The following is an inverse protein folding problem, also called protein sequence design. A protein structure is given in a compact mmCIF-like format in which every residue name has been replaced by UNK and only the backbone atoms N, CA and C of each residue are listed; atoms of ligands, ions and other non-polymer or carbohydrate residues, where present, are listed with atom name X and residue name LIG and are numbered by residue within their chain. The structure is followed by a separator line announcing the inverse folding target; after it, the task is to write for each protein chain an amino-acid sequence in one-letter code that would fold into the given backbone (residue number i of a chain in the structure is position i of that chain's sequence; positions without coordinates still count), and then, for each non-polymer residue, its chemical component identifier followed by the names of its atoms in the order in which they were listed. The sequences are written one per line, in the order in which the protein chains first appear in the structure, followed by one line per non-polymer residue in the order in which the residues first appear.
data_IF_424473780428
#
_entry.id   IF_424473780428
#
_cell.length_a   1.000
_cell.length_b   1.000
_cell.length_c   1.000
_cell.angle_alpha   90.00
_cell.angle_beta   90.00
_cell.angle_gamma   90.00
#
_symmetry.space_group_name_H-M   'P 1'
#
loop_
_entity.id
_entity.type
_entity.pdbx_description
1 polymer ?
#
# COMPACT_ATOMS: atom_id res chain seq x y z
N UNK A 1 36.02 -24.85 14.21
CA UNK A 1 37.22 -23.42 15.11
C UNK A 1 37.12 -22.43 14.33
N UNK A 2 36.55 -21.49 13.77
CA UNK A 2 36.88 -20.03 13.90
C UNK A 2 35.49 -19.69 13.22
N UNK A 3 34.73 -18.64 14.38
CA UNK A 3 33.56 -18.10 14.09
C UNK A 3 34.48 -16.78 13.17
N UNK A 4 33.38 -16.30 12.38
CA UNK A 4 33.04 -15.07 11.72
C UNK A 4 32.30 -14.44 11.83
N UNK A 5 32.92 -13.38 12.71
CA UNK A 5 32.00 -12.30 12.96
C UNK A 5 31.31 -11.55 11.67
N UNK A 6 30.04 -11.27 12.13
CA UNK A 6 29.53 -10.17 11.05
C UNK A 6 29.84 -9.08 11.83
N UNK A 7 30.40 -8.44 11.25
CA UNK A 7 30.19 -6.66 11.87
C UNK A 7 29.18 -5.88 11.66
N UNK A 8 28.33 -6.08 12.47
CA UNK A 8 27.83 -5.34 12.27
C UNK A 8 28.16 -3.88 12.99
N UNK A 9 27.89 -2.46 12.53
CA UNK A 9 28.20 -1.20 13.01
C UNK A 9 29.25 -0.36 12.21
N UNK A 10 27.33 -0.06 11.89
CA UNK A 10 28.34 1.52 10.76
C UNK A 10 27.16 2.19 11.68
N UNK A 11 28.32 3.05 12.52
CA UNK A 11 28.40 4.35 13.07
C UNK A 11 27.27 5.40 12.30
N UNK A 12 26.54 5.80 12.69
CA UNK A 12 25.65 6.75 12.13
C UNK A 12 26.86 8.06 12.19
N UNK A 13 27.79 8.33 11.26
CA UNK A 13 28.57 9.19 11.02
C UNK A 13 27.12 10.41 11.08
N UNK A 14 27.44 12.26 11.24
CA UNK A 14 26.29 13.32 11.39
C UNK A 14 26.16 13.74 9.84
N UNK A 15 25.66 12.88 8.86
CA UNK A 15 24.93 13.04 7.83
C UNK A 15 23.94 12.24 7.70
N UNK A 16 22.70 13.08 6.70
CA UNK A 16 21.61 12.98 6.96
C UNK A 16 20.66 11.61 6.33
N UNK A 17 19.88 11.19 5.86
CA UNK A 17 18.96 9.93 6.24
C UNK A 17 19.69 8.73 5.18
N UNK A 18 19.76 7.38 5.22
CA UNK A 18 20.07 6.76 4.51
C UNK A 18 19.73 5.32 4.18
N UNK A 19 19.72 4.83 3.17
CA UNK A 19 19.11 3.90 3.02
C UNK A 19 19.01 2.49 3.57
N UNK A 20 17.50 2.34 4.46
CA UNK A 20 17.47 1.43 5.50
C UNK A 20 16.37 -0.14 5.10
N UNK A 21 16.61 -1.19 5.22
CA UNK A 21 16.18 -2.29 5.70
C UNK A 21 15.06 -2.02 6.24
N UNK A 22 13.64 -2.69 6.13
CA UNK A 22 12.32 -1.91 6.85
C UNK A 22 12.15 -3.34 7.56
N UNK A 23 12.22 -4.01 8.66
CA UNK A 23 11.57 -5.12 9.52
C UNK A 23 10.06 -5.01 9.03
N UNK A 24 9.89 -6.22 9.54
CA UNK A 24 8.10 -6.41 9.22
C UNK A 24 7.53 -5.60 10.19
N UNK A 25 6.21 -5.16 9.60
CA UNK A 25 5.30 -4.41 10.76
C UNK A 25 3.91 -4.61 10.87
N UNK A 26 3.79 -5.86 10.99
CA UNK A 26 2.58 -6.45 10.65
C UNK A 26 1.47 -6.37 11.31
N UNK A 27 0.86 -5.64 11.92
CA UNK A 27 -0.16 -5.32 12.88
C UNK A 27 -1.34 -6.51 12.89
N UNK A 28 -2.50 -6.59 14.07
CA UNK A 28 -3.18 -7.41 14.11
C UNK A 28 -4.43 -6.96 13.40
N UNK A 29 -5.15 -7.66 12.59
CA UNK A 29 -6.50 -7.19 12.08
C UNK A 29 -7.68 -8.11 12.29
N UNK A 30 -8.98 -7.52 12.17
CA UNK A 30 -10.14 -8.07 11.98
C UNK A 30 -10.21 -9.40 11.05
N UNK A 31 -9.56 -9.57 9.81
CA UNK A 31 -9.71 -10.19 9.26
C UNK A 31 -8.71 -11.06 8.85
N UNK A 32 -8.54 -12.38 7.68
CA UNK A 32 -7.74 -13.10 7.57
C UNK A 32 -6.73 -13.18 6.70
N UNK A 33 -5.62 -13.67 7.18
CA UNK A 33 -4.56 -13.59 6.26
C UNK A 33 -3.30 -13.18 7.23
N UNK A 34 -1.72 -13.30 6.17
CA UNK A 34 -0.24 -13.33 6.41
C UNK A 34 0.69 -14.21 6.31
N UNK A 35 -0.23 -15.16 6.17
CA UNK A 35 1.24 -16.51 5.59
C UNK A 35 1.76 -16.31 4.45
N UNK A 36 1.26 -15.62 3.44
CA UNK A 36 2.23 -15.42 2.32
C UNK A 36 2.62 -14.18 2.58
N UNK A 37 2.93 -13.07 3.14
CA UNK A 37 3.64 -12.01 3.66
C UNK A 37 4.72 -13.04 4.48
N UNK A 38 4.22 -13.27 5.50
CA UNK A 38 5.65 -13.96 6.10
C UNK A 38 6.58 -14.82 5.27
N UNK A 39 6.07 -15.48 4.57
CA UNK A 39 6.80 -16.38 3.14
C UNK A 39 7.23 -15.58 2.24
N UNK A 40 6.72 -14.29 1.89
CA UNK A 40 7.12 -13.21 0.92
C UNK A 40 8.32 -12.38 1.85
N UNK A 41 8.17 -12.30 2.63
CA UNK A 41 9.31 -11.34 3.60
C UNK A 41 10.45 -12.63 4.18
N UNK A 42 10.29 -13.57 3.76
CA UNK A 42 10.97 -14.48 4.37
C UNK A 42 11.19 -14.72 5.97
N UNK A 43 10.25 -14.35 6.75
CA UNK A 43 10.67 -13.88 8.30
C UNK A 43 9.60 -14.48 9.08
N UNK A 44 10.12 -14.98 9.82
CA UNK A 44 9.46 -15.87 10.97
C UNK A 44 8.42 -15.94 11.54
N UNK A 45 7.16 -17.14 11.25
CA UNK A 45 5.67 -16.82 11.48
C UNK A 45 5.65 -16.68 13.07
N UNK A 46 5.01 -15.48 13.73
CA UNK A 46 5.08 -16.09 15.23
C UNK A 46 4.42 -16.59 15.78
N UNK A 47 5.01 -17.23 17.15
CA UNK A 47 4.12 -18.50 17.84
C UNK A 47 2.94 -18.25 18.09
N UNK A 48 2.08 -17.27 18.01
CA UNK A 48 0.91 -16.55 18.52
C UNK A 48 0.27 -16.36 17.05
N UNK A 49 0.54 -16.67 16.23
CA UNK A 49 0.14 -16.64 14.76
C UNK A 49 -1.21 -16.97 14.41
N UNK A 50 -2.39 -16.17 14.53
CA UNK A 50 -3.82 -16.51 14.79
C UNK A 50 -4.41 -16.52 12.92
N UNK A 51 -3.89 -16.16 12.14
CA UNK A 51 -3.82 -16.67 11.21
C UNK A 51 -4.67 -14.70 10.90
N UNK A 52 -4.40 -13.66 11.34
CA UNK A 52 -5.11 -12.27 11.53
C UNK A 52 -4.02 -11.51 11.80
N UNK A 53 -3.12 -11.58 10.70
CA UNK A 53 -1.98 -10.78 10.37
C UNK A 53 -1.90 -10.46 8.91
N UNK A 54 -2.76 -9.92 8.60
CA UNK A 54 -3.21 -9.76 7.26
C UNK A 54 -2.00 -8.83 6.18
N UNK A 55 -1.76 -7.68 7.06
CA UNK A 55 -1.17 -6.51 6.19
C UNK A 55 0.31 -5.95 7.06
N UNK A 56 1.55 -5.65 6.19
CA UNK A 56 3.00 -5.62 6.61
C UNK A 56 2.76 -4.14 6.46
N UNK A 57 3.09 -2.85 7.28
CA UNK A 57 2.50 -1.83 6.55
C UNK A 57 4.29 -1.15 6.47
N UNK A 58 4.92 -0.68 5.23
CA UNK A 58 6.11 -0.70 4.91
C UNK A 58 6.39 0.68 4.47
N UNK A 59 7.08 1.38 5.45
CA UNK A 59 7.51 2.63 6.19
C UNK A 59 6.43 3.94 6.07
N UNK A 60 5.51 2.98 7.02
CA UNK A 60 4.59 3.89 7.28
C UNK A 60 4.57 5.37 8.34
N UNK A 61 3.47 6.04 8.04
CA UNK A 61 3.60 7.07 8.96
C UNK A 61 2.38 7.14 9.48
N UNK A 62 1.04 6.38 8.97
CA UNK A 62 -0.15 6.42 9.52
C UNK A 62 -0.23 5.56 10.51
N UNK A 63 -1.30 5.87 11.38
CA UNK A 63 -1.77 4.56 12.83
C UNK A 63 -2.60 4.77 12.20
N UNK A 64 -3.23 2.97 12.90
CA UNK A 64 -4.28 1.87 12.78
C UNK A 64 -5.36 2.98 13.42
N UNK A 65 -6.90 2.75 12.47
CA UNK A 65 -8.56 3.73 13.54
C UNK A 65 -8.27 3.08 14.49
N UNK A 66 -8.03 1.93 14.63
CA UNK A 66 -8.46 0.74 15.73
C UNK A 66 -7.99 1.14 16.56
N UNK A 67 -8.28 1.12 18.12
CA UNK A 67 -7.73 0.49 19.28
C UNK A 67 -6.24 0.53 19.30
N UNK A 68 -5.44 0.09 19.83
CA UNK A 68 -3.92 0.34 19.63
C UNK A 68 -2.69 0.41 19.64
N UNK A 69 -2.60 1.92 18.54
CA UNK A 69 -1.82 3.03 17.86
C UNK A 69 -0.81 1.93 17.20
N UNK A 70 -1.18 1.20 16.73
CA UNK A 70 0.00 0.60 15.47
C UNK A 70 0.17 1.10 14.02
N UNK A 71 0.99 0.66 13.38
CA UNK A 71 1.06 1.01 12.01
C UNK A 71 2.34 1.60 11.79
N UNK A 72 2.74 2.81 12.59
CA UNK A 72 3.94 3.65 12.35
C UNK A 72 5.41 2.66 12.60
N UNK A 73 6.04 3.14 11.65
CA UNK A 73 7.41 2.28 11.06
C UNK A 73 8.45 2.86 12.12
N UNK A 74 9.41 1.95 12.95
CA UNK A 74 10.05 2.37 14.02
C UNK A 74 12.04 2.47 13.08
N UNK A 75 12.19 3.57 12.83
CA UNK A 75 13.95 2.89 12.27
C UNK A 75 14.51 2.52 12.97
N UNK A 76 15.90 2.03 12.81
CA UNK A 76 16.71 1.24 13.25
C UNK A 76 17.50 1.88 15.07
N UNK A 77 17.55 3.43 14.95
CA UNK A 77 17.76 3.92 15.92
C UNK A 77 16.54 4.03 16.81
N UNK A 78 15.53 3.45 16.61
CA UNK A 78 14.09 3.87 17.78
C UNK A 78 13.02 4.64 17.63
N UNK A 79 13.90 5.91 16.28
CA UNK A 79 13.45 7.10 16.21
C UNK A 79 11.81 6.60 15.11
N UNK A 80 10.37 7.16 15.38
CA UNK A 80 9.38 7.31 14.28
C UNK A 80 9.67 7.43 13.27
N UNK A 81 9.41 7.07 12.46
CA UNK A 81 9.34 8.25 10.63
C UNK A 81 8.57 9.45 10.73
N UNK A 82 7.87 9.27 11.06
CA UNK A 82 6.99 10.74 10.87
C UNK A 82 8.02 11.88 11.93
N UNK A 83 9.10 11.72 13.05
CA UNK A 83 9.31 12.61 13.18
C UNK A 83 10.93 12.60 12.89
N UNK A 84 11.25 11.45 12.25
CA UNK A 84 12.03 11.67 11.28
C UNK A 84 12.08 12.39 10.13
N UNK A 85 11.22 12.00 9.38
CA UNK A 85 10.37 13.30 8.13
C UNK A 85 10.30 14.77 8.34
N UNK A 86 9.72 14.74 9.50
CA UNK A 86 9.68 16.36 10.25
C UNK A 86 11.08 16.92 10.87
N UNK A 87 12.06 16.13 11.18
CA UNK A 87 13.48 16.48 11.66
C UNK A 87 14.46 16.90 10.12
N UNK A 88 14.27 16.62 9.13
CA UNK A 88 14.85 16.44 7.77
C UNK A 88 13.76 16.27 6.70
N UNK A 89 12.98 17.01 6.36
CA UNK A 89 11.76 16.65 5.57
C UNK A 89 12.92 17.08 4.12
N UNK A 90 14.12 17.78 3.82
CA UNK A 90 14.61 17.93 2.41
C UNK A 90 15.07 16.61 2.03
N UNK A 91 16.13 16.36 3.07
CA UNK A 91 16.95 14.87 2.67
C UNK A 91 16.13 13.51 2.83
N UNK A 92 15.35 13.83 3.20
CA UNK A 92 14.01 12.29 3.62
C UNK A 92 13.34 12.64 2.00
N UNK A 93 12.67 13.51 1.59
CA UNK A 93 11.42 13.80 0.62
C UNK A 93 11.83 14.94 -0.79
N UNK A 94 13.14 15.40 -0.41
CA UNK A 94 13.77 16.32 -1.23
C UNK A 94 13.01 17.78 -1.35
N UNK A 95 13.76 18.95 -1.98
CA UNK A 95 13.29 20.13 -1.55
C UNK A 95 12.04 20.17 -2.25
N UNK A 96 11.84 20.24 -3.36
CA UNK A 96 10.64 20.59 -4.67
C UNK A 96 9.47 19.84 -3.29
N UNK A 97 9.71 18.92 -2.97
CA UNK A 97 8.17 17.58 -2.46
C UNK A 97 7.65 18.51 -1.32
N UNK A 98 9.43 18.45 -0.06
CA UNK A 98 9.05 19.28 1.31
C UNK A 98 8.78 20.84 1.12
N UNK A 99 8.83 21.39 -0.03
CA UNK A 99 8.24 22.78 -0.18
C UNK A 99 6.62 23.00 -0.29
N UNK A 100 6.23 21.98 -1.00
CA UNK A 100 4.69 21.60 -0.76
C UNK A 100 4.35 21.09 -0.20
N UNK A 101 4.66 20.14 0.40
CA UNK A 101 3.60 19.04 1.39
C UNK A 101 4.42 18.76 3.26
N UNK A 102 5.55 19.70 2.86
CA UNK A 102 6.37 19.75 4.24
C UNK A 102 7.02 18.51 4.38
N UNK A 103 7.13 17.67 5.68
CA UNK A 103 7.49 16.17 6.17
C UNK A 103 6.64 15.12 5.73
N UNK A 104 5.36 15.75 4.72
CA UNK A 104 4.57 14.47 4.80
C UNK A 104 4.72 13.73 3.45
N UNK A 105 4.65 12.17 3.57
CA UNK A 105 5.87 11.85 2.30
C UNK A 105 4.08 11.41 1.35
N UNK A 106 2.75 11.49 2.10
CA UNK A 106 1.19 11.38 1.45
C UNK A 106 1.03 10.31 0.58
N UNK A 107 2.00 9.02 1.31
CA UNK A 107 1.87 7.31 0.81
C UNK A 107 1.91 7.09 2.01
N UNK A 108 1.33 5.71 2.06
CA UNK A 108 1.30 4.62 2.77
C UNK A 108 1.61 3.11 2.19
N UNK A 109 2.40 2.47 2.03
CA UNK A 109 2.74 1.70 1.39
C UNK A 109 2.37 0.32 2.23
N UNK A 110 1.99 -0.77 1.62
CA UNK A 110 1.78 -2.02 2.40
C UNK A 110 1.61 -3.52 1.44
N UNK A 111 2.20 -4.05 2.23
CA UNK A 111 1.54 -5.82 1.29
C UNK A 111 0.23 -6.76 1.83
N UNK A 112 -0.28 -6.72 1.28
CA UNK A 112 -1.41 -7.28 1.77
C UNK A 112 -1.87 -8.36 1.50
N UNK A 113 -2.17 -9.60 2.33
CA UNK A 113 -2.85 -10.86 1.89
C UNK A 113 -4.06 -11.27 2.31
N UNK A 114 -5.02 -11.59 1.18
CA UNK A 114 -5.97 -11.63 1.72
C UNK A 114 -6.72 -13.42 1.63
N UNK A 115 -6.25 -13.77 2.99
CA UNK A 115 -6.51 -15.08 3.45
C UNK A 115 -7.99 -15.50 3.58
N UNK A 116 -8.53 -14.55 3.40
CA UNK A 116 -10.29 -14.52 3.05
C UNK A 116 -10.82 -13.35 2.30
N UNK A 117 -11.88 -13.40 1.94
CA UNK A 117 -12.79 -12.27 0.92
C UNK A 117 -12.54 -10.74 2.21
N UNK A 118 -11.97 -9.72 1.26
CA UNK A 118 -12.28 -8.74 2.31
C UNK A 118 -13.61 -8.18 2.41
N UNK A 119 -14.53 -7.51 3.51
CA UNK A 119 -15.45 -6.89 3.29
C UNK A 119 -16.07 -5.88 1.83
N UNK A 120 -16.94 -6.08 1.44
CA UNK A 120 -17.31 -4.60 0.72
C UNK A 120 -17.21 -3.24 1.24
N UNK A 121 -16.40 -2.44 0.80
CA UNK A 121 -16.04 -1.16 2.11
C UNK A 121 -15.37 -0.23 0.48
N UNK A 122 -15.61 0.88 1.18
CA UNK A 122 -15.44 2.24 -0.03
C UNK A 122 -14.57 3.23 1.30
N UNK A 123 -13.81 4.23 0.15
CA UNK A 123 -12.98 4.95 1.08
C UNK A 123 -13.08 6.34 1.02
N UNK A 124 -13.43 7.04 1.86
CA UNK A 124 -13.54 8.61 2.00
C UNK A 124 -12.67 9.38 0.51
N UNK A 125 -13.08 10.12 0.00
CA UNK A 125 -12.48 11.51 -0.64
C UNK A 125 -11.68 12.44 0.50
N UNK A 126 -10.79 12.89 -0.06
CA UNK A 126 -10.08 13.84 0.19
C UNK A 126 -10.93 15.19 1.35
N UNK A 127 -11.86 15.96 -0.04
CA UNK A 127 -12.64 16.77 0.50
C UNK A 127 -14.21 16.06 1.68
N UNK A 128 -14.06 14.86 1.63
CA UNK A 128 -15.18 14.26 2.59
C UNK A 128 -14.42 14.08 3.76
N UNK A 129 -12.88 13.72 3.68
CA UNK A 129 -12.42 13.66 4.90
C UNK A 129 -11.95 14.64 5.43
N UNK A 130 -11.93 15.85 4.99
CA UNK A 130 -11.63 17.02 5.67
C UNK A 130 -12.69 18.02 6.17
N UNK A 131 -14.10 17.41 5.32
CA UNK A 131 -15.42 18.10 6.07
C UNK A 131 -15.85 17.44 7.09
N UNK A 132 -15.33 16.12 6.97
CA UNK A 132 -15.88 15.28 8.71
C UNK A 132 -15.28 14.46 9.02
N UNK A 133 -14.18 14.00 9.01
CA UNK A 133 -12.83 13.33 9.82
C UNK A 133 -11.80 14.30 10.09
N UNK A 134 -11.80 15.31 9.89
CA UNK A 134 -10.25 16.48 10.28
C UNK A 134 -9.28 15.78 9.53
N UNK A 135 -8.76 15.60 8.64
CA UNK A 135 -8.09 14.92 7.99
C UNK A 135 -8.10 15.84 6.65
N UNK A 136 -6.78 15.74 6.15
CA UNK A 136 -6.51 16.34 4.87
C UNK A 136 -6.23 15.24 3.48
N UNK A 137 -6.41 14.13 4.04
CA UNK A 137 -5.69 13.03 3.33
C UNK A 137 -7.43 11.59 3.06
N UNK A 138 -7.41 11.42 2.09
CA UNK A 138 -9.02 10.55 1.73
C UNK A 138 -8.08 8.77 1.56
N UNK A 139 -8.17 8.53 0.93
CA UNK A 139 -8.15 7.18 0.47
C UNK A 139 -8.17 6.52 -0.83
N UNK A 140 -7.65 7.20 -1.89
CA UNK A 140 -7.36 6.50 -3.45
C UNK A 140 -6.31 5.40 -2.49
N UNK A 141 -6.40 3.99 -3.51
CA UNK A 141 -6.03 3.40 -3.63
C UNK A 141 -5.21 2.22 -4.63
N UNK A 142 -4.07 1.53 -4.61
CA UNK A 142 -3.69 0.84 -6.03
C UNK A 142 -3.20 -0.31 -5.63
N UNK A 143 -3.49 -1.56 -6.31
CA UNK A 143 -3.20 -2.58 -5.78
C UNK A 143 -2.18 -3.42 -6.68
N UNK A 144 -1.24 -3.36 -6.81
CA UNK A 144 -0.21 -4.32 -7.35
C UNK A 144 0.07 -5.63 -7.18
N UNK A 145 -0.81 -6.62 -8.03
CA UNK A 145 -1.09 -7.62 -7.47
C UNK A 145 0.60 -8.75 -7.76
N UNK A 146 1.04 -8.66 -6.88
CA UNK A 146 2.32 -10.26 -6.74
C UNK A 146 1.89 -11.52 -6.76
N UNK A 147 0.71 -12.28 -6.27
CA UNK A 147 0.14 -13.49 -6.24
C UNK A 147 -0.79 -13.54 -6.34
N UNK A 148 -1.77 -14.68 -7.12
CA UNK A 148 -2.98 -14.70 -6.86
C UNK A 148 -3.54 -16.13 -7.06
N UNK A 149 -4.18 -17.01 -6.58
CA UNK A 149 -4.61 -18.12 -6.59
C UNK A 149 -5.87 -18.16 -8.21
N UNK A 150 -5.48 -19.31 -8.68
CA UNK A 150 -6.48 -19.42 -10.19
C UNK A 150 -7.89 -19.11 -9.75
N UNK A 151 -8.24 -18.05 -10.52
CA UNK A 151 -9.48 -17.70 -10.18
C UNK A 151 -9.76 -16.67 -9.14
N UNK A 152 -8.95 -16.13 -8.64
CA UNK A 152 -8.77 -15.12 -7.64
C UNK A 152 -9.76 -14.10 -8.40
N UNK A 153 -10.74 -13.11 -7.62
CA UNK A 153 -11.23 -11.72 -8.38
C UNK A 153 -10.92 -10.74 -7.41
N UNK A 154 -11.08 -10.13 -7.85
CA UNK A 154 -11.57 -8.18 -7.03
C UNK A 154 -12.67 -7.89 -7.81
N UNK A 155 -13.55 -6.95 -6.56
CA UNK A 155 -14.63 -6.26 -7.08
C UNK A 155 -14.48 -5.07 -7.12
N UNK A 156 -14.70 -3.98 -7.84
CA UNK A 156 -14.54 -2.41 -7.77
C UNK A 156 -15.36 -1.76 -8.50
N UNK A 157 -16.35 -0.76 -8.06
CA UNK A 157 -17.21 0.22 -8.54
C UNK A 157 -19.08 -0.95 -8.51
N UNK A 158 -19.68 -0.44 -8.34
CA UNK A 158 -21.18 -0.67 -9.20
C UNK A 158 -21.43 -0.54 -10.44
N UNK A 159 -22.12 -1.94 -10.94
CA UNK A 159 -22.22 -2.40 -12.17
C UNK A 159 -23.63 -1.52 -12.76
N UNK A 160 -24.46 -0.76 -11.77
CA UNK A 160 -25.69 0.21 -11.68
C UNK A 160 -25.89 0.92 -11.31
N UNK A 161 -26.08 2.38 -11.70
CA UNK A 161 -26.60 3.13 -10.44
C UNK A 161 -27.44 2.60 -9.41
N UNK A 162 -26.80 3.05 -8.20
CA UNK A 162 -27.99 2.99 -6.71
C UNK A 162 -28.14 4.09 -6.76
N UNK A 163 -29.80 3.92 -5.97
CA UNK A 163 -30.09 5.24 -5.39
C UNK A 163 -29.83 5.69 -3.82
N UNK A 164 -29.47 6.36 -3.12
CA UNK A 164 -29.05 6.53 -1.77
C UNK A 164 -30.06 5.24 -0.71
N UNK A 165 -31.61 5.53 -0.72
CA UNK A 165 -32.31 4.37 -0.31
C UNK A 165 -31.98 2.97 -0.91
N UNK A 166 -31.32 2.63 -2.23
CA UNK A 166 -31.18 1.68 -2.38
C UNK A 166 -30.02 1.16 -1.61
N UNK A 167 -28.67 1.72 -1.76
CA UNK A 167 -27.49 1.34 -1.23
C UNK A 167 -27.76 1.36 0.17
N UNK A 168 -28.42 1.62 1.03
CA UNK A 168 -28.86 1.91 2.58
C UNK A 168 -29.33 0.68 2.51
N UNK A 169 -30.60 0.20 2.25
CA UNK A 169 -31.49 -1.30 2.05
C UNK A 169 -30.06 -2.05 1.61
N UNK A 170 -29.26 -2.06 0.82
CA UNK A 170 -28.02 -3.66 0.52
C UNK A 170 -27.22 -3.36 1.50
N UNK A 171 -26.64 -2.34 1.98
CA UNK A 171 -26.33 -2.33 3.73
C UNK A 171 -27.09 -2.56 4.60
N UNK A 172 -27.97 -2.29 4.96
CA UNK A 172 -29.01 -3.11 6.01
C UNK A 172 -29.33 -4.76 5.99
N UNK A 173 -29.02 -5.27 4.75
CA UNK A 173 -29.50 -6.09 4.38
C UNK A 173 -28.66 -7.03 4.74
N UNK A 174 -27.20 -6.77 4.96
CA UNK A 174 -25.86 -7.45 5.01
C UNK A 174 -25.76 -9.31 4.44
N UNK A 175 -25.97 -9.34 3.20
CA UNK A 175 -26.15 -9.73 2.63
C UNK A 175 -25.20 -9.95 1.19
N UNK A 176 -25.16 -10.52 0.31
CA UNK A 176 -24.62 -11.21 -0.56
C UNK A 176 -25.24 -10.32 -2.37
N UNK A 177 -26.14 -9.38 -1.95
CA UNK A 177 -26.82 -8.79 -3.12
C UNK A 177 -25.72 -7.28 -3.04
N UNK A 178 -25.12 -7.29 -1.67
CA UNK A 178 -24.00 -6.11 -1.85
C UNK A 178 -22.91 -6.29 -2.74
N UNK A 179 -22.26 -7.14 -2.81
CA UNK A 179 -21.49 -7.49 -3.52
C UNK A 179 -21.84 -8.20 -5.15
N UNK A 180 -23.07 -8.75 -5.39
CA UNK A 180 -23.23 -8.74 -6.52
C UNK A 180 -23.32 -7.51 -7.36
N UNK A 181 -23.38 -6.50 -6.71
CA UNK A 181 -23.96 -5.31 -7.02
C UNK A 181 -22.81 -4.57 -7.71
N UNK A 182 -21.26 -5.23 -7.67
CA UNK A 182 -20.24 -4.82 -7.75
C UNK A 182 -19.89 -5.61 -8.79
N UNK A 183 -18.68 -4.85 -9.69
CA UNK A 183 -18.00 -5.20 -11.04
C UNK A 183 -17.23 -6.24 -10.52
N UNK A 184 -17.45 -7.32 -10.83
CA UNK A 184 -16.20 -8.40 -11.11
C UNK A 184 -15.08 -8.50 -11.77
N UNK A 185 -13.60 -8.36 -10.99
CA UNK A 185 -12.64 -8.41 -11.85
C UNK A 185 -11.42 -9.25 -11.93
N UNK A 186 -11.61 -10.55 -12.50
CA UNK A 186 -10.45 -11.49 -12.71
C UNK A 186 -8.51 -10.67 -12.61
N UNK A 187 -8.47 -11.27 -11.22
CA UNK A 187 -6.88 -10.65 -11.56
C UNK A 187 -5.63 -11.86 -11.13
N UNK A 188 -4.05 -11.56 -11.85
CA UNK A 188 -3.42 -12.66 -11.98
C UNK A 188 -2.26 -11.83 -11.17
N UNK A 189 -1.42 -12.88 -10.85
CA UNK A 189 0.74 -11.89 -11.02
C UNK A 189 0.56 -11.16 -12.00
N UNK A 190 1.04 -10.21 -11.98
CA UNK A 190 1.42 -8.71 -12.81
C UNK A 190 0.65 -7.86 -13.19
N UNK A 191 -0.62 -8.04 -12.41
CA UNK A 191 -1.45 -6.99 -12.63
C UNK A 191 -1.79 -6.10 -11.83
N UNK A 192 -2.09 -4.72 -11.73
CA UNK A 192 -2.51 -3.75 -10.88
C UNK A 192 -3.98 -2.73 -11.33
N UNK A 193 -4.74 -2.52 -10.53
CA UNK A 193 -5.79 -1.74 -10.39
C UNK A 193 -5.67 -0.72 -9.44
N UNK A 194 -5.81 0.49 -9.98
CA UNK A 194 -5.81 1.48 -9.90
C UNK A 194 -7.58 1.78 -8.60
N UNK A 195 -8.05 2.12 -7.54
CA UNK A 195 -9.67 2.07 -6.93
C UNK A 195 -9.16 3.95 -6.24
N UNK A 196 -9.86 4.13 -7.23
CA UNK A 196 -10.23 5.84 -6.66
C UNK A 196 -11.29 5.49 -5.38
N UNK A 197 -11.08 6.82 -4.48
CA UNK A 197 -12.08 6.90 -3.50
C UNK A 197 -13.36 6.95 -3.91
N UNK A 198 -14.15 6.48 -2.84
CA UNK A 198 -15.41 6.35 -2.87
C UNK A 198 -16.08 5.33 -3.70
N UNK A 199 -15.61 4.81 -4.42
CA UNK A 199 -15.46 3.50 -4.95
C UNK A 199 -15.42 2.25 -4.26
N UNK A 200 -16.38 1.49 -4.12
CA UNK A 200 -17.31 0.60 -3.52
C UNK A 200 -16.28 -0.81 -3.87
N UNK A 201 -15.57 -1.45 -3.06
CA UNK A 201 -14.68 -2.60 -3.55
C UNK A 201 -14.38 -3.45 -2.62
N UNK A 202 -13.93 -4.91 -3.56
CA UNK A 202 -13.11 -5.88 -1.96
C UNK A 202 -12.43 -6.46 -2.39
N UNK A 203 -11.56 -7.21 -2.30
CA UNK A 203 -10.29 -7.90 -2.27
C UNK A 203 -10.80 -9.55 -2.11
N UNK A 204 -10.95 -10.39 -3.07
CA UNK A 204 -11.21 -11.92 -3.02
C UNK A 204 -9.98 -12.41 -2.34
N UNK A 205 -10.22 -13.98 -2.06
CA UNK A 205 -9.11 -14.68 -1.04
C UNK A 205 -8.45 -15.41 -2.17
N UNK A 206 -7.37 -15.16 -1.60
CA UNK A 206 -5.98 -16.06 -2.32
C UNK A 206 -5.25 -14.49 -2.86
N UNK A 207 -5.84 -14.01 -2.83
CA UNK A 207 -4.73 -12.49 -3.23
C UNK A 207 -3.59 -12.05 -2.55
N UNK A 208 -2.57 -11.68 -3.04
CA UNK A 208 -0.89 -10.95 -2.39
C UNK A 208 -0.71 -9.61 -3.06
N UNK A 209 -1.08 -8.61 -2.69
CA UNK A 209 -0.88 -7.14 -2.99
C UNK A 209 -0.10 -6.47 -2.77
N UNK A 210 0.90 -5.58 -3.30
CA UNK A 210 1.53 -4.36 -3.05
C UNK A 210 0.69 -3.16 -2.86
N UNK A 211 -0.15 -2.69 -1.95
CA UNK A 211 -0.62 -1.82 -2.16
C UNK A 211 -0.04 -0.45 -1.84
N UNK A 212 -0.77 0.59 -2.64
CA UNK A 212 -0.32 1.86 -2.11
C UNK A 212 -1.48 3.10 -2.16
N UNK A 213 -1.50 3.60 -1.42
CA UNK A 213 -2.99 4.52 -0.72
C UNK A 213 -2.05 5.73 -0.13
N UNK A 214 -3.28 6.96 -0.18
CA UNK A 214 -2.93 7.64 0.50
C UNK A 214 -3.34 7.65 2.11
N UNK A 215 -2.37 8.09 2.69
CA UNK A 215 -1.81 7.81 4.43
C UNK A 215 -2.73 7.62 5.78
N UNK A 216 -4.10 7.33 5.49
CA UNK A 216 -4.96 6.92 6.41
C UNK A 216 -5.59 5.46 6.88
N UNK A 217 -6.06 4.90 7.29
CA UNK A 217 -6.72 3.51 7.85
C UNK A 217 -7.98 3.74 7.87
N UNK A 218 -8.72 5.12 6.92
CA UNK A 218 -10.03 5.62 6.90
C UNK A 218 -10.92 4.32 6.01
N UNK A 219 -12.15 3.43 6.18
CA UNK A 219 -12.46 2.32 5.28
C UNK A 219 -13.68 2.95 6.00
N UNK A 220 -14.81 2.90 5.35
CA UNK A 220 -16.52 2.91 5.22
C UNK A 220 -16.90 1.24 5.13
N UNK A 221 -16.86 0.69 6.21
CA UNK A 221 -17.87 -0.92 5.91
C UNK A 221 -18.84 -1.30 5.32
N UNK A 222 -19.29 -1.35 4.33
CA UNK A 222 -20.28 -1.84 3.83
C UNK A 222 -21.26 -3.41 4.23
N UNK A 223 -20.16 -3.98 4.46
CA UNK A 223 -20.35 -5.54 4.85
C UNK A 223 -19.64 -5.33 6.13
N UNK A 224 -20.29 -5.43 7.32
CA UNK A 224 -19.28 -5.39 8.60
C UNK A 224 -20.10 -6.64 9.56
N UNK A 225 -21.43 -7.01 9.40
CA UNK A 225 -21.92 -8.23 10.60
C UNK A 225 -21.24 -9.38 9.97
N UNK A 226 -20.57 -9.54 9.36
CA UNK A 226 -19.89 -11.02 8.89
C UNK A 226 -18.60 -10.81 9.47
N UNK A 227 -18.15 -9.62 9.80
CA UNK A 227 -16.50 -9.61 9.99
C UNK A 227 -16.37 -9.40 11.74
N UNK A 228 -17.89 -9.23 12.15
CA UNK A 228 -17.96 -8.83 13.81
C UNK A 228 -17.57 -7.35 14.23
N UNK A 229 -17.82 -6.65 13.33
CA UNK A 229 -17.31 -5.19 13.55
C UNK A 229 -18.83 -4.18 14.23
N UNK A 230 -18.15 -3.57 14.80
CA UNK A 230 -19.26 -2.51 15.61
C UNK A 230 -19.54 -1.39 14.55
N UNK A 231 -20.41 -0.87 14.47
CA UNK A 231 -20.63 0.10 13.96
C UNK A 231 -20.47 1.53 13.80
N UNK A 232 -19.57 2.28 14.78
CA UNK A 232 -19.30 3.10 15.20
C UNK A 232 -17.55 2.58 14.68
N UNK A 233 -16.92 1.69 14.17
CA UNK A 233 -15.97 1.39 13.43
C UNK A 233 -16.30 0.98 12.22
N UNK A 234 -17.42 0.50 11.26
CA UNK A 234 -17.75 0.43 9.92
C UNK A 234 -17.93 1.91 9.64
N UNK A 235 -18.01 2.83 10.37
CA UNK A 235 -18.50 3.85 9.66
C UNK A 235 -17.93 4.93 10.26
N UNK A 236 -16.81 4.68 11.01
CA UNK A 236 -15.30 5.78 11.48
C UNK A 236 -15.94 6.86 12.22
N UNK A 237 -16.76 6.34 13.22
CA UNK A 237 -17.51 7.08 14.31
C UNK A 237 -18.82 7.81 13.37
N UNK A 238 -18.96 8.12 12.35
CA UNK A 238 -19.61 9.08 12.00
C UNK A 238 -21.16 8.42 12.08
N UNK A 239 -22.94 8.90 11.90
CA UNK A 239 -24.01 8.64 11.70
C UNK A 239 -23.88 7.61 10.05
N UNK A 240 -24.44 6.87 9.70
CA UNK A 240 -24.10 5.65 8.67
C UNK A 240 -25.05 6.46 7.34
N UNK A 241 -26.20 7.46 7.66
CA UNK A 241 -26.29 8.60 6.81
C UNK A 241 -25.36 9.26 5.92
N UNK A 242 -24.59 9.80 6.67
CA UNK A 242 -23.34 10.49 6.81
C UNK A 242 -22.36 10.26 6.06
N UNK A 243 -22.15 8.61 6.55
CA UNK A 243 -20.59 7.85 5.91
C UNK A 243 -21.12 7.15 4.51
N UNK A 244 -22.50 6.87 4.56
CA UNK A 244 -22.86 6.20 3.17
C UNK A 244 -22.43 7.62 2.14
N UNK A 245 -22.42 8.49 2.39
CA UNK A 245 -22.54 9.85 1.63
C UNK A 245 -21.24 9.78 0.61
N UNK A 246 -20.13 9.22 1.47
CA UNK A 246 -18.67 9.21 0.86
C UNK A 246 -18.98 7.56 -0.26
N UNK A 247 -19.71 7.38 -0.28
CA UNK A 247 -19.55 6.04 -1.47
C UNK A 247 -20.27 6.53 -2.75
N UNK A 248 -19.36 6.28 -3.45
CA UNK A 248 -19.78 6.55 -5.12
C UNK A 248 -20.94 5.24 -5.35
N UNK A 249 -22.40 5.89 -5.72
CA UNK A 249 -23.41 5.22 -5.70
C UNK A 249 -23.31 4.51 -7.63
N UNK A 250 -22.79 5.64 -8.58
CA UNK A 250 -22.81 5.40 -10.17
C UNK A 250 -22.22 4.50 -10.34
N UNK A 251 -22.72 3.82 -11.43
CA UNK A 251 -22.30 2.51 -12.42
C UNK A 251 -20.39 2.77 -12.78
N UNK A 252 -19.82 2.01 -12.42
CA UNK A 252 -18.95 1.98 -13.35
C UNK A 252 -18.39 0.95 -14.68
N UNK A 253 -18.43 1.74 -15.34
CA UNK A 253 -18.08 1.31 -16.94
C UNK A 253 -17.56 0.38 -17.34
N UNK A 254 -17.09 -0.61 -17.87
CA UNK A 254 -16.17 -1.74 -18.24
C UNK A 254 -15.01 -0.46 -19.14
N UNK A 255 -15.26 0.36 -19.89
CA UNK A 255 -14.10 0.71 -20.48
C UNK A 255 -13.34 1.93 -19.17
N UNK A 256 -14.31 1.97 -18.15
CA UNK A 256 -13.72 2.91 -16.83
C UNK A 256 -13.54 2.10 -16.27
N UNK A 257 -13.37 0.79 -15.87
CA UNK A 257 -12.80 -0.19 -15.38
C UNK A 257 -11.06 -0.94 -16.20
N UNK A 258 -11.38 -0.81 -17.09
CA UNK A 258 -10.22 -1.15 -18.31
C UNK A 258 -9.02 -0.13 -18.16
N UNK A 259 -9.98 1.36 -18.11
CA UNK A 259 -8.64 2.51 -17.59
C UNK A 259 -8.34 2.47 -16.20
N UNK A 260 -8.51 1.76 -15.42
CA UNK A 260 -7.83 1.95 -14.12
C UNK A 260 -6.85 0.65 -13.99
N UNK A 261 -6.48 -0.25 -14.94
CA UNK A 261 -5.91 -1.69 -15.08
C UNK A 261 -4.56 -1.09 -15.66
N UNK A 262 -3.69 -1.74 -15.42
CA UNK A 262 -2.36 -1.97 -16.24
C UNK A 262 -1.79 -3.46 -16.08
N UNK A 263 -0.70 -3.10 -16.74
CA UNK A 263 -0.18 -4.88 -16.34
C UNK A 263 1.44 -4.86 -15.68
N UNK A 264 1.94 -4.69 -14.77
CA UNK A 264 3.49 -3.96 -14.71
C UNK A 264 4.29 -5.09 -14.50
N UNK A 265 4.11 -6.72 -14.95
CA UNK A 265 4.34 -7.45 -15.50
C UNK A 265 4.97 -7.32 -16.85
N UNK A 266 4.46 -6.35 -17.97
CA UNK A 266 5.09 -6.81 -19.15
C UNK A 266 5.74 -5.45 -19.30
N UNK A 267 6.45 -4.29 -18.28
CA UNK A 267 7.58 -3.70 -18.05
C UNK A 267 8.99 -4.00 -18.00
N UNK A 268 9.61 -4.03 -19.06
CA UNK A 268 11.05 -4.02 -19.68
C UNK A 268 12.02 -2.85 -18.84
N UNK A 269 13.02 -3.24 -18.02
CA UNK A 269 14.20 -1.62 -17.80
C UNK A 269 13.20 -1.13 -16.81
N UNK A 270 12.90 0.12 -17.15
CA UNK A 270 11.78 0.92 -16.34
C UNK A 270 10.87 1.39 -16.82
N UNK A 271 9.53 1.44 -16.12
CA UNK A 271 8.74 2.14 -16.11
C UNK A 271 7.27 2.47 -15.35
N UNK A 272 6.19 2.74 -15.21
CA UNK A 272 5.47 2.78 -14.41
C UNK A 272 4.15 1.74 -14.43
N UNK A 273 3.98 1.30 -13.41
CA UNK A 273 3.58 0.09 -12.30
C UNK A 273 1.90 0.16 -12.61
N UNK A 274 1.37 1.79 -12.79
CA UNK A 274 0.08 1.69 -12.23
C UNK A 274 -0.22 2.96 -13.14
N UNK A 275 -1.67 2.83 -13.67
CA UNK A 275 -2.13 4.16 -14.33
C UNK A 275 -1.82 5.31 -14.12
N UNK A 276 -1.79 6.28 -14.76
CA UNK A 276 -1.46 7.51 -14.77
C UNK A 276 -2.06 8.20 -14.01
N UNK A 277 -3.14 8.61 -13.91
CA UNK A 277 -4.81 8.94 -13.15
C UNK A 277 -3.93 8.80 -11.96
N UNK A 278 -3.51 7.29 -10.96
CA UNK A 278 -3.13 7.68 -9.88
C UNK A 278 -1.82 8.61 -9.51
N UNK A 279 -1.10 9.23 -10.68
CA UNK A 279 0.32 10.05 -10.15
C UNK A 279 -0.26 11.19 -9.57
N UNK A 280 -1.66 11.41 -9.18
CA UNK A 280 -1.87 12.85 -8.41
C UNK A 280 -1.75 12.22 -6.81
N UNK A 281 -1.83 11.18 -6.63
CA UNK A 281 -2.26 10.46 -5.26
C UNK A 281 -0.61 9.77 -4.54
N UNK A 282 -0.09 9.19 -5.87
CA UNK A 282 1.20 8.18 -5.76
C UNK A 282 1.99 7.59 -6.98
N UNK A 283 3.30 7.12 -7.07
CA UNK A 283 3.39 6.70 -8.17
C UNK A 283 4.33 5.31 -7.70
N UNK A 284 4.16 4.16 -8.75
CA UNK A 284 5.00 3.02 -8.44
C UNK A 284 5.58 2.86 -9.88
N UNK A 285 6.73 2.40 -9.56
CA UNK A 285 7.43 1.85 -11.06
C UNK A 285 8.39 0.85 -10.85
N UNK A 286 8.04 -0.16 -11.64
CA UNK A 286 9.02 -0.63 -11.43
C UNK A 286 10.36 -0.86 -12.68
N UNK A 287 10.95 -1.44 -11.67
CA UNK A 287 13.12 -1.77 -12.25
C UNK A 287 13.64 -2.56 -12.32
N UNK A 288 13.28 -3.39 -14.02
CA UNK A 288 14.00 -4.62 -13.93
C UNK A 288 15.07 -4.25 -15.06
N UNK A 289 16.77 -4.86 -14.56
CA UNK A 289 17.32 -4.63 -15.35
C UNK A 289 17.25 -5.96 -16.05
N UNK A 290 17.47 -5.59 -17.83
CA UNK A 290 17.52 -6.68 -18.90
C UNK A 290 19.31 -6.05 -19.65
N UNK A 291 20.02 -7.39 -19.68
CA UNK A 291 21.22 -7.12 -20.09
C UNK A 291 22.10 -5.89 -19.45
N UNK A 292 21.79 -5.31 -19.03
CA UNK A 292 22.37 -3.85 -18.16
C UNK A 292 21.82 -3.59 -17.10
N UNK A 293 23.14 -2.72 -16.32
CA UNK A 293 21.95 -2.04 -14.92
C UNK A 293 21.08 -0.58 -15.60
N UNK A 294 20.07 -0.62 -14.69
CA UNK A 294 18.91 0.69 -14.74
C UNK A 294 18.90 1.44 -13.98
N UNK A 295 19.59 2.83 -14.18
CA UNK A 295 19.49 4.36 -13.80
C UNK A 295 18.02 4.96 -12.91
N UNK A 296 17.85 4.99 -11.95
CA UNK A 296 16.95 5.97 -11.61
C UNK A 296 16.91 6.93 -10.87
N UNK A 297 16.48 7.81 -10.82
CA UNK A 297 16.46 9.55 -10.71
C UNK A 297 16.31 9.16 -8.69
N UNK A 298 16.65 10.50 -8.12
CA UNK A 298 16.43 10.51 -6.50
C UNK A 298 15.21 10.68 -6.27
N UNK A 299 14.96 9.78 -5.88
CA UNK A 299 13.33 10.27 -4.88
C UNK A 299 13.30 9.44 -3.36
N UNK A 300 12.61 9.95 -2.78
CA UNK A 300 11.66 9.17 -1.64
C UNK A 300 11.12 8.25 -2.38
N UNK A 301 11.53 6.60 -1.16
CA UNK A 301 10.27 5.80 -1.99
C UNK A 301 10.67 4.48 -1.03
N UNK A 302 9.23 3.75 -1.01
CA UNK A 302 9.90 2.26 -0.33
C UNK A 302 10.33 1.26 -1.25
N UNK A 303 11.13 0.83 -1.68
CA UNK A 303 11.67 -0.31 -2.55
C UNK A 303 10.79 -1.82 -2.28
N UNK A 304 10.64 -2.14 -2.94
CA UNK A 304 9.83 -3.55 -2.57
C UNK A 304 10.96 -4.86 -3.83
N UNK A 305 11.77 -5.25 -3.37
CA UNK A 305 12.18 -6.24 -3.80
C UNK A 305 11.29 -7.60 -4.46
N UNK A 306 10.64 -7.49 -5.76
CA UNK A 306 9.31 -8.64 -5.46
C UNK A 306 9.90 -9.71 -6.45
N UNK A 307 11.11 -9.97 -7.13
CA UNK A 307 11.78 -11.24 -7.81
C UNK A 307 13.07 -11.18 -7.58
N UNK A 308 13.96 -12.25 -7.94
CA UNK A 308 15.22 -12.05 -8.04
C UNK A 308 15.84 -12.05 -6.74
N UNK A 309 17.42 -11.62 -7.42
CA UNK A 309 18.31 -11.07 -6.75
C UNK A 309 19.21 -10.25 -7.48
N UNK A 310 19.79 -8.77 -6.71
CA UNK A 310 20.58 -7.77 -7.76
C UNK A 310 21.63 -6.95 -6.69
N UNK A 311 21.86 -5.51 -6.95
CA UNK A 311 22.01 -4.34 -6.51
C UNK A 311 21.64 -3.57 -6.29
N UNK A 312 21.81 -2.59 -5.28
CA UNK A 312 21.62 -1.17 -5.23
C UNK A 312 22.67 -0.33 -5.13
N UNK A 313 23.28 0.47 -5.90
CA UNK A 313 24.64 1.28 -5.97
C UNK A 313 23.75 2.90 -6.04
N UNK A 314 24.05 3.02 -4.62
CA UNK A 314 24.50 4.91 -4.48
C UNK A 314 25.57 5.97 -4.02
N UNK A 315 25.56 6.58 -3.73
CA UNK A 315 26.45 7.54 -3.22
C UNK A 315 26.69 7.07 -1.86
N UNK A 316 25.83 6.55 -0.91
CA UNK A 316 25.86 5.99 -0.10
C UNK A 316 26.66 4.73 0.09
N UNK A 317 26.65 4.00 -1.09
CA UNK A 317 27.46 2.65 -1.39
C UNK A 317 26.38 1.81 -2.06
N UNK A 318 26.88 0.44 -1.98
CA UNK A 318 26.05 -0.92 -2.58
C UNK A 318 25.44 -1.37 -1.89
N UNK A 319 24.55 -2.01 -1.72
CA UNK A 319 23.73 -3.03 -1.00
C UNK A 319 22.57 -4.02 -1.88
N UNK A 320 23.08 -5.54 -1.36
CA UNK A 320 22.65 -6.46 -1.84
C UNK A 320 21.27 -6.50 -1.38
N UNK A 321 20.39 -7.48 -2.61
CA UNK A 321 18.75 -7.40 -2.66
C UNK A 321 18.58 -8.82 -3.06
N UNK A 322 17.64 -8.93 -2.22
CA UNK A 322 16.69 -10.41 -2.93
C UNK A 322 15.76 -10.18 -2.71
N UNK A 323 14.55 -10.86 -3.54
CA UNK A 323 13.05 -11.33 -3.25
C UNK A 323 12.72 -11.02 -2.10
N UNK A 324 11.89 -10.49 -1.63
CA UNK A 324 11.14 -10.26 -0.15
C UNK A 324 12.00 -9.25 0.72
N UNK A 325 12.81 -8.69 0.49
CA UNK A 325 13.69 -7.20 1.00
C UNK A 325 13.01 -6.17 0.53
N UNK A 326 12.73 -5.18 1.54
CA UNK A 326 12.18 -3.95 1.66
C UNK A 326 12.84 -2.61 2.10
N UNK A 327 12.86 -1.84 1.17
CA UNK A 327 13.80 -0.67 1.62
C UNK A 327 13.26 0.53 2.20
N UNK A 328 13.71 1.65 2.98
CA UNK A 328 13.50 2.63 2.71
C UNK A 328 14.22 3.44 2.23
N UNK A 329 13.91 4.10 1.23
CA UNK A 329 15.36 5.28 0.42
C UNK A 329 14.68 6.69 0.43
N UNK A 330 15.61 7.05 1.22
CA UNK A 330 15.86 8.75 1.12
C UNK A 330 16.04 9.44 -0.27
N UNK A 331 15.32 11.05 -0.11
CA UNK A 331 15.82 11.70 -1.66
C UNK A 331 17.37 11.47 -1.39
N UNK A 332 17.77 12.11 -0.31
CA UNK A 332 19.15 11.72 0.04
C UNK A 332 20.74 10.87 -0.36
N UNK A 333 20.06 9.75 -0.86
CA UNK A 333 20.82 8.88 -1.59
C UNK A 333 21.09 9.27 -2.86
N UNK A 334 20.38 9.96 -3.15
CA UNK A 334 20.53 10.04 -5.06
C UNK A 334 20.26 9.28 -6.03
N UNK A 335 20.85 9.32 -7.20
CA UNK A 335 20.58 8.45 -7.97
C UNK A 335 20.62 7.08 -7.67
N UNK A 336 19.64 5.79 -7.98
CA UNK A 336 19.77 4.41 -8.35
C UNK A 336 20.32 4.12 -8.91
N UNK A 337 21.35 2.97 -9.03
CA UNK A 337 21.75 2.35 -10.00
C UNK A 337 21.27 0.34 -9.53
N UNK A 338 20.56 -0.13 -10.05
CA UNK A 338 19.85 -1.05 -10.50
C UNK A 338 20.48 -2.37 -11.20
N UNK A 339 21.32 -3.37 -10.81
CA UNK A 339 21.82 -4.28 -11.64
C UNK A 339 21.53 -6.00 -10.79
N UNK A 340 21.90 -7.08 -11.93
CA UNK A 340 21.70 -8.40 -11.51
C UNK A 340 19.94 -8.46 -12.07
N UNK A 341 19.88 -9.80 -12.04
CA UNK A 341 18.23 -10.41 -11.96
C UNK A 341 17.49 -10.00 -10.96
N UNK A 342 17.13 -9.01 -10.98
CA UNK A 342 16.30 -8.62 -9.67
C UNK A 342 15.26 -7.69 -10.63
N UNK A 343 13.56 -7.83 -10.13
CA UNK A 343 12.61 -7.05 -9.96
C UNK A 343 12.41 -6.19 -9.09
N UNK A 344 12.41 -4.49 -8.66
CA UNK A 344 12.04 -3.93 -7.52
C UNK A 344 10.54 -2.74 -8.09
N UNK A 345 9.70 -2.91 -7.57
CA UNK A 345 8.63 -1.86 -7.83
C UNK A 345 9.27 -0.61 -6.79
N UNK A 346 9.82 0.30 -7.03
CA UNK A 346 9.97 2.08 -6.10
C UNK A 346 8.11 2.50 -6.16
N UNK A 347 7.79 2.57 -4.51
CA UNK A 347 6.29 3.16 -4.12
C UNK A 347 7.31 4.75 -4.00
N UNK A 348 6.45 5.77 -4.51
CA UNK A 348 6.78 6.84 -4.28
C UNK A 348 5.74 7.85 -4.12
N UNK A 349 6.08 9.16 -3.32
CA UNK A 349 5.04 10.68 -3.04
C UNK A 349 4.07 10.81 -4.29
N UNK A 350 3.45 11.31 -4.38
CA UNK A 350 3.09 12.01 -5.54
C UNK A 350 4.31 12.57 -6.34
N UNK A 351 3.66 12.98 -7.81
CA UNK A 351 4.88 14.72 -8.06
C UNK A 351 4.63 15.39 -7.21
N UNK A 352 6.11 16.43 -6.75
CA UNK A 352 6.12 17.39 -6.20
C UNK A 352 5.38 18.67 -7.04
#
# INVERSE_FOLDING_TARGET
MTSTDIASDTELAAGGPVIAHLAPNIPRRFYRGGERIFAFRSAATPGDFDGRRPEDWLGSTARLFAEGGGGVTTLADGTELPDALAADPVGWLGAAHAARFGGDPNLLTKLLDSGERLPVHSHPSRDFAKAHLDCDHGKTEAWIVLAAEPGATVWVGFRDELGEDELAELVDAQDERLLEACNPISVSAGDAVLVPAGQPHAIGEGVLVLELQEPTDFSVMLEHERFGLELDHAFLGLDRPLALRSVDHGPLSAERIASLRTRWADVEGQGPALPDEGSEYFRAEVVRPVGAPVTVDAAYAVVVAVAGRGAIDSAQGSLAVAAGDVLLVPHAAGPLTVSGDVTLIRCMPPAP
#
